data_IF_267820445816
#
_entry.id   IF_267820445816
#
_cell.length_a   1.000
_cell.length_b   1.000
_cell.length_c   1.000
_cell.angle_alpha   90.00
_cell.angle_beta   90.00
_cell.angle_gamma   90.00
#
_symmetry.space_group_name_H-M   'P 1'
#
loop_
_entity.id
_entity.type
_entity.pdbx_description
1 polymer ?
#
# COMPACT_ATOMS: atom_id res chain seq x y z
N UNK A 1 27.27 9.81 -19.09
CA UNK A 1 27.91 8.83 -17.93
C UNK A 1 27.19 8.99 -16.55
N UNK A 2 26.51 10.53 -16.13
CA UNK A 2 26.42 10.36 -15.20
C UNK A 2 25.11 9.46 -14.30
N UNK A 3 24.04 9.43 -15.41
CA UNK A 3 22.82 8.03 -14.79
C UNK A 3 23.22 7.05 -15.30
N UNK A 4 24.34 6.16 -15.69
CA UNK A 4 24.88 4.98 -15.56
C UNK A 4 25.54 4.70 -13.98
N UNK A 5 26.33 5.77 -13.73
CA UNK A 5 26.84 5.77 -12.03
C UNK A 5 25.76 5.92 -10.89
N UNK A 6 25.00 6.35 -11.52
CA UNK A 6 23.42 6.77 -10.49
C UNK A 6 22.85 5.15 -10.19
N UNK A 7 22.33 4.81 -11.69
CA UNK A 7 21.88 2.97 -11.62
C UNK A 7 22.71 2.26 -10.70
N UNK A 8 23.59 2.15 -10.72
CA UNK A 8 25.22 1.05 -10.23
C UNK A 8 24.77 1.89 -8.69
N UNK A 9 24.68 2.66 -8.11
CA UNK A 9 24.67 3.17 -6.85
C UNK A 9 23.41 3.04 -6.03
N UNK A 10 22.40 2.71 -6.99
CA UNK A 10 21.10 2.14 -6.26
C UNK A 10 20.88 1.02 -6.21
N UNK A 11 21.65 -0.04 -7.52
CA UNK A 11 21.31 -0.95 -7.41
C UNK A 11 22.43 -1.75 -5.99
N UNK A 12 23.61 -0.92 -6.10
CA UNK A 12 24.31 -1.53 -4.67
C UNK A 12 24.00 -0.99 -3.56
N UNK A 13 22.83 -0.05 -3.33
CA UNK A 13 22.35 0.42 -2.31
C UNK A 13 21.20 -0.90 -2.19
N UNK A 14 20.32 -1.41 -2.81
CA UNK A 14 19.62 -2.29 -3.04
C UNK A 14 19.67 -3.53 -2.52
N UNK A 15 21.16 -3.95 -2.62
CA UNK A 15 21.23 -5.07 -2.54
C UNK A 15 22.32 -4.92 -0.58
N UNK A 16 22.88 -3.94 -0.71
CA UNK A 16 23.67 -3.97 0.61
C UNK A 16 22.38 -3.59 1.77
N UNK A 17 21.00 -3.46 1.90
CA UNK A 17 20.14 -3.07 2.21
C UNK A 17 18.97 -4.06 2.16
N UNK A 18 18.93 -5.01 1.25
CA UNK A 18 18.83 -6.62 1.57
C UNK A 18 18.30 -7.05 2.74
N UNK A 19 17.55 -7.93 3.40
CA UNK A 19 17.74 -8.63 4.62
C UNK A 19 18.77 -8.13 5.63
N UNK A 20 18.84 -6.41 5.40
CA UNK A 20 19.93 -5.84 6.74
C UNK A 20 19.78 -4.71 7.27
N UNK A 21 19.05 -4.93 8.49
CA UNK A 21 18.29 -4.34 9.32
C UNK A 21 19.05 -3.03 9.71
N UNK A 22 20.33 -3.41 9.98
CA UNK A 22 21.57 -2.82 10.20
C UNK A 22 21.91 -1.58 8.72
N UNK A 23 22.52 -2.28 7.85
CA UNK A 23 22.65 -1.52 7.08
C UNK A 23 21.22 -0.31 6.49
N UNK A 24 19.84 -0.82 6.55
CA UNK A 24 18.42 -0.08 6.10
C UNK A 24 18.90 1.42 7.32
N UNK A 25 18.89 1.02 8.83
CA UNK A 25 19.15 2.06 9.78
C UNK A 25 19.99 2.95 9.57
N UNK A 26 21.02 2.69 9.36
CA UNK A 26 22.32 3.43 8.74
C UNK A 26 21.74 4.60 7.69
N UNK A 27 21.43 4.44 6.45
CA UNK A 27 20.48 5.43 6.10
C UNK A 27 19.83 6.33 6.08
N UNK A 28 19.29 6.44 7.56
CA UNK A 28 18.11 7.29 8.23
C UNK A 28 19.33 8.04 9.40
N UNK A 29 20.66 7.52 9.49
CA UNK A 29 21.48 7.88 10.24
C UNK A 29 22.13 9.26 9.03
N UNK A 30 23.26 10.33 10.28
CA UNK A 30 23.52 11.35 9.14
C UNK A 30 24.70 11.36 10.16
N UNK A 31 26.01 11.47 9.16
CA UNK A 31 27.48 12.02 10.17
C UNK A 31 27.26 13.07 9.42
N UNK A 32 27.28 14.55 10.33
CA UNK A 32 28.49 15.47 9.58
C UNK A 32 29.74 15.90 9.10
N UNK A 33 30.68 14.44 9.71
CA UNK A 33 32.05 14.86 9.41
C UNK A 33 32.87 13.03 8.99
N UNK A 34 33.43 12.90 8.19
CA UNK A 34 33.96 11.68 7.62
C UNK A 34 34.75 11.22 9.16
N UNK A 35 34.82 9.83 9.56
CA UNK A 35 35.28 9.47 10.90
C UNK A 35 34.60 9.52 11.96
N UNK A 36 33.73 10.52 11.74
CA UNK A 36 32.77 10.58 13.64
C UNK A 36 31.20 9.54 13.03
N UNK A 37 31.27 8.87 14.26
CA UNK A 37 30.14 7.50 14.10
C UNK A 37 28.83 8.51 13.67
N UNK A 38 28.13 7.61 13.73
CA UNK A 38 26.66 7.89 13.12
C UNK A 38 26.26 9.02 14.52
N UNK A 39 24.90 10.17 14.38
CA UNK A 39 24.51 10.50 14.97
C UNK A 39 23.35 9.95 15.71
N UNK A 40 23.32 9.98 16.81
CA UNK A 40 21.86 9.45 17.09
C UNK A 40 20.62 9.68 17.30
N UNK A 41 20.72 11.02 16.86
CA UNK A 41 19.49 12.21 16.09
C UNK A 41 19.85 12.77 14.65
N UNK A 42 18.46 12.86 13.94
CA UNK A 42 18.54 12.98 12.65
C UNK A 42 19.05 14.44 12.36
N UNK A 43 19.58 14.95 11.13
CA UNK A 43 19.56 15.67 10.68
C UNK A 43 19.04 15.47 9.53
N UNK A 44 18.08 16.64 8.89
CA UNK A 44 17.15 16.69 7.59
C UNK A 44 17.82 16.32 6.23
N UNK A 45 19.28 15.70 5.98
CA UNK A 45 20.26 15.32 5.20
C UNK A 45 20.78 13.95 5.29
N UNK A 46 19.96 12.97 5.73
CA UNK A 46 20.78 11.88 5.95
C UNK A 46 20.24 10.54 3.73
N UNK A 47 20.54 9.79 4.08
CA UNK A 47 20.91 9.04 2.56
C UNK A 47 19.47 8.58 2.26
N UNK A 48 18.62 8.18 3.47
CA UNK A 48 17.04 8.02 3.22
C UNK A 48 16.61 9.34 2.70
N UNK A 49 16.71 10.43 2.75
CA UNK A 49 15.92 12.11 2.90
C UNK A 49 16.85 12.10 1.19
N UNK A 50 17.72 11.60 0.47
CA UNK A 50 18.10 11.91 -0.96
C UNK A 50 17.51 10.77 -1.63
N UNK A 51 17.33 9.38 -1.21
CA UNK A 51 16.33 8.94 -1.92
C UNK A 51 15.31 8.94 -2.20
N UNK A 52 14.56 9.63 -1.33
CA UNK A 52 13.09 10.87 -1.25
C UNK A 52 13.54 11.28 -2.24
N UNK A 53 14.14 12.29 -1.76
CA UNK A 53 14.16 13.72 -3.01
C UNK A 53 14.79 13.13 -4.66
N UNK A 54 15.63 12.34 -4.84
CA UNK A 54 15.42 11.48 -6.05
C UNK A 54 14.53 10.67 -6.48
N UNK A 55 13.45 10.05 -5.95
CA UNK A 55 12.57 9.42 -6.14
C UNK A 55 11.42 11.05 -6.59
N UNK A 56 11.39 12.05 -6.00
CA UNK A 56 10.90 13.29 -6.92
C UNK A 56 11.08 13.74 -7.94
N UNK A 57 13.04 13.77 -8.38
CA UNK A 57 13.07 14.36 -9.47
C UNK A 57 13.13 13.21 -10.60
N UNK A 58 13.11 11.99 -10.30
CA UNK A 58 12.54 10.87 -11.41
C UNK A 58 11.15 11.05 -11.92
N UNK A 59 10.16 11.21 -10.70
CA UNK A 59 9.27 11.59 -11.06
C UNK A 59 8.88 12.86 -12.10
N UNK A 60 9.56 13.46 -11.76
CA UNK A 60 9.47 15.02 -12.52
C UNK A 60 9.80 14.62 -14.32
N UNK A 61 10.90 14.23 -14.40
CA UNK A 61 12.15 12.83 -15.69
C UNK A 61 10.81 12.62 -16.24
N UNK A 62 10.07 11.75 -15.17
CA UNK A 62 9.32 10.23 -16.35
C UNK A 62 8.55 10.64 -17.76
N UNK A 63 8.18 11.76 -17.48
CA UNK A 63 7.13 12.09 -18.74
C UNK A 63 8.39 12.30 -20.33
N UNK A 64 9.39 12.87 -19.71
CA UNK A 64 10.81 12.78 -20.73
C UNK A 64 11.49 11.97 -21.08
N UNK A 65 11.92 11.07 -20.20
CA UNK A 65 12.82 9.94 -20.14
C UNK A 65 12.25 8.46 -20.06
N UNK A 66 10.81 8.23 -20.03
CA UNK A 66 10.06 7.29 -19.91
C UNK A 66 10.70 5.82 -19.55
N UNK A 67 11.58 5.87 -18.32
CA UNK A 67 12.78 5.31 -17.80
C UNK A 67 12.74 5.19 -16.39
N UNK A 68 11.43 4.25 -16.27
CA UNK A 68 11.13 3.71 -14.49
C UNK A 68 11.85 3.23 -13.90
N UNK A 69 13.10 2.67 -14.55
CA UNK A 69 14.15 2.06 -13.39
C UNK A 69 15.23 2.55 -12.36
N UNK A 70 15.10 3.85 -12.70
CA UNK A 70 15.72 4.76 -11.58
C UNK A 70 14.78 4.81 -10.36
N UNK A 71 13.91 4.85 -10.85
CA UNK A 71 12.50 4.60 -10.03
C UNK A 71 12.19 3.48 -9.23
N UNK A 72 12.27 2.35 -9.75
CA UNK A 72 11.74 1.00 -9.13
C UNK A 72 12.67 1.07 -8.51
N UNK A 73 14.34 0.81 -8.50
CA UNK A 73 15.43 0.66 -7.88
C UNK A 73 15.63 1.89 -6.58
N UNK A 74 15.16 2.63 -6.95
CA UNK A 74 14.77 4.03 -4.96
C UNK A 74 13.69 3.37 -4.46
N UNK A 75 13.00 3.02 -5.29
CA UNK A 75 11.41 2.56 -4.13
C UNK A 75 12.13 0.97 -3.85
N UNK A 76 12.90 0.20 -4.44
CA UNK A 76 13.35 -1.45 -3.57
C UNK A 76 14.06 -0.65 -2.42
N UNK A 77 14.85 0.51 -2.35
CA UNK A 77 15.39 1.02 -1.60
C UNK A 77 14.71 1.19 -0.38
N UNK A 78 13.18 2.06 -0.27
CA UNK A 78 12.35 2.27 0.57
C UNK A 78 12.07 0.63 0.87
N UNK A 79 11.21 -0.23 0.40
CA UNK A 79 10.92 -1.35 0.22
C UNK A 79 12.05 -1.53 1.56
N UNK A 80 13.09 -1.91 1.15
CA UNK A 80 14.26 -2.63 2.19
C UNK A 80 14.10 -1.90 3.85
N UNK A 81 14.34 -0.52 3.70
CA UNK A 81 14.51 0.16 4.93
C UNK A 81 13.17 0.40 5.83
N UNK A 82 12.27 0.32 4.93
CA UNK A 82 10.38 -0.26 5.71
C UNK A 82 10.87 -1.28 6.70
N UNK A 83 11.56 -1.79 6.84
CA UNK A 83 11.79 -3.23 8.22
C UNK A 83 12.02 -2.52 9.27
N UNK A 84 12.71 -0.72 9.32
CA UNK A 84 12.96 -0.43 10.42
C UNK A 84 12.05 0.65 10.84
N UNK A 85 12.18 0.97 12.16
CA UNK A 85 11.22 1.66 12.61
C UNK A 85 11.65 3.40 12.45
N UNK A 86 12.70 3.61 12.73
CA UNK A 86 13.20 5.11 12.43
C UNK A 86 13.19 5.28 10.73
N UNK A 87 13.62 4.64 9.89
CA UNK A 87 13.15 4.30 8.58
C UNK A 87 12.02 5.28 8.35
N UNK A 88 11.12 4.26 8.97
CA UNK A 88 9.17 4.41 8.49
C UNK A 88 8.91 5.85 9.30
N UNK A 89 9.80 6.39 10.90
CA UNK A 89 9.68 7.53 11.10
C UNK A 89 9.99 8.54 9.76
N UNK A 90 11.10 8.39 9.56
CA UNK A 90 11.63 9.17 8.58
C UNK A 90 10.75 9.43 7.20
N UNK A 91 10.38 8.34 6.66
CA UNK A 91 9.20 8.37 5.39
C UNK A 91 7.93 9.38 6.03
N UNK A 92 7.58 9.04 6.81
CA UNK A 92 6.18 9.71 7.27
C UNK A 92 5.95 10.98 7.71
N UNK A 93 7.43 11.61 7.69
CA UNK A 93 7.60 13.20 7.98
C UNK A 93 7.93 13.89 6.51
N UNK A 94 7.86 12.70 5.12
CA UNK A 94 9.04 13.30 4.08
C UNK A 94 7.92 13.81 3.28
N UNK A 95 8.01 14.58 2.54
CA UNK A 95 6.97 14.78 1.05
C UNK A 95 6.64 13.51 0.01
N UNK A 96 6.98 12.55 0.52
CA UNK A 96 7.25 11.47 -0.33
C UNK A 96 5.74 11.06 -1.87
N UNK A 97 4.83 11.51 -0.53
CA UNK A 97 3.43 10.46 -1.28
C UNK A 97 3.13 11.74 -2.36
N UNK A 98 3.15 13.28 -1.80
CA UNK A 98 3.37 14.39 -3.41
C UNK A 98 3.76 13.82 -4.59
N UNK A 99 4.47 12.88 -4.50
CA UNK A 99 4.24 12.78 -6.34
C UNK A 99 3.62 11.78 -6.53
N UNK A 100 2.81 10.78 -6.24
CA UNK A 100 1.62 10.19 -6.49
C UNK A 100 0.59 11.21 -6.37
N UNK A 101 0.40 12.38 -5.79
CA UNK A 101 -1.20 12.86 -6.00
C UNK A 101 -1.23 13.36 -7.02
N UNK A 102 0.60 14.14 -7.71
CA UNK A 102 0.35 14.97 -8.91
C UNK A 102 0.24 14.36 -9.88
N UNK A 103 0.00 13.27 -10.27
CA UNK A 103 0.24 12.02 -11.43
C UNK A 103 -1.40 11.47 -11.65
N UNK A 104 -1.70 10.82 -10.48
CA UNK A 104 -3.04 10.18 -10.51
C UNK A 104 -4.11 11.12 -11.79
N UNK A 105 -4.55 10.45 -12.59
CA UNK A 105 -6.16 11.09 -13.36
C UNK A 105 -6.78 11.34 -12.42
N UNK A 106 -7.34 10.56 -11.58
CA UNK A 106 -8.73 10.84 -10.39
C UNK A 106 -8.05 12.16 -9.91
N UNK A 107 -7.13 12.59 -9.36
CA UNK A 107 -6.68 14.15 -9.47
C UNK A 107 -6.18 15.06 -10.27
N UNK A 108 -6.13 14.24 -11.51
CA UNK A 108 -5.11 15.56 -12.40
C UNK A 108 -5.74 14.53 -13.94
N UNK A 109 -6.66 15.38 -14.02
CA UNK A 109 -7.45 15.02 -15.55
C UNK A 109 -6.97 15.16 -16.69
N UNK A 110 -5.12 15.63 -16.30
CA UNK A 110 -4.71 16.32 -17.71
C UNK A 110 -3.56 15.18 -17.92
N UNK A 111 -3.53 13.80 -16.86
CA UNK A 111 -2.39 12.95 -16.85
C UNK A 111 -3.01 11.68 -16.95
N UNK A 112 -2.55 10.82 -17.62
CA UNK A 112 -2.19 9.71 -17.97
C UNK A 112 -2.43 8.67 -17.21
N UNK A 113 -3.06 7.66 -16.84
CA UNK A 113 -2.74 6.57 -16.42
C UNK A 113 -1.18 5.73 -16.66
N UNK A 114 -0.35 5.65 -15.68
CA UNK A 114 1.54 5.01 -15.66
C UNK A 114 0.75 3.66 -15.12
N UNK A 115 0.44 2.55 -15.46
CA UNK A 115 0.38 1.14 -14.99
C UNK A 115 1.27 1.17 -14.08
N UNK A 116 2.60 1.01 -14.86
CA UNK A 116 4.01 0.44 -14.08
C UNK A 116 3.95 1.41 -12.90
N UNK A 117 4.10 2.36 -12.73
CA UNK A 117 4.13 3.87 -11.88
C UNK A 117 3.63 3.46 -10.66
N UNK A 118 2.06 3.53 -11.02
CA UNK A 118 1.06 3.15 -9.85
C UNK A 118 1.41 1.56 -9.81
N UNK A 119 1.81 0.58 -10.11
CA UNK A 119 2.61 -0.65 -9.69
C UNK A 119 3.34 -0.22 -8.58
N UNK A 120 4.48 0.18 -9.33
CA UNK A 120 5.91 0.78 -8.14
C UNK A 120 5.18 1.16 -7.11
N UNK A 121 4.49 1.77 -6.76
CA UNK A 121 4.06 3.26 -6.00
C UNK A 121 2.72 2.13 -4.84
N UNK A 122 2.01 1.43 -5.53
CA UNK A 122 1.57 0.48 -4.56
C UNK A 122 2.27 -0.91 -4.48
N UNK A 123 3.41 -2.00 -4.89
CA UNK A 123 4.08 -2.11 -4.43
C UNK A 123 4.98 -2.13 -3.24
N UNK A 124 5.78 -0.72 -2.83
CA UNK A 124 6.35 0.19 -2.06
C UNK A 124 4.91 -0.03 -0.90
N UNK A 125 3.79 0.71 -0.84
CA UNK A 125 2.81 1.14 -0.04
C UNK A 125 2.11 -0.56 0.67
N UNK A 126 2.16 -1.58 0.08
CA UNK A 126 2.10 -3.02 0.50
C UNK A 126 3.31 -2.95 1.44
N UNK A 127 3.97 -3.13 1.38
CA UNK A 127 5.52 -3.30 2.26
C UNK A 127 5.20 -2.39 3.56
N UNK A 128 4.78 -1.24 3.12
CA UNK A 128 4.59 -0.12 4.19
C UNK A 128 3.54 -0.18 5.12
N UNK A 129 2.29 -0.32 4.48
CA UNK A 129 1.56 -1.01 5.09
C UNK A 129 1.25 -1.93 6.25
N UNK A 130 2.15 -3.11 6.24
CA UNK A 130 2.13 -3.71 6.99
C UNK A 130 2.20 -2.95 8.72
N UNK A 131 2.76 -2.26 8.22
CA UNK A 131 3.47 -1.37 9.61
C UNK A 131 2.41 -0.24 10.34
N UNK A 132 2.14 -0.27 11.51
CA UNK A 132 1.15 0.83 11.93
C UNK A 132 1.56 2.44 11.51
N UNK A 133 2.67 2.50 11.36
CA UNK A 133 3.29 3.85 11.10
C UNK A 133 2.91 4.51 9.46
N UNK A 134 2.70 2.75 8.71
CA UNK A 134 2.67 3.23 7.66
C UNK A 134 0.55 2.90 7.35
N UNK A 135 0.01 2.24 8.31
CA UNK A 135 -1.38 2.30 8.10
C UNK A 135 -1.85 3.96 8.75
N UNK A 136 -1.14 3.98 9.69
CA UNK A 136 -1.82 5.31 10.45
C UNK A 136 -1.13 6.38 9.55
N UNK A 137 0.23 6.53 8.31
CA UNK A 137 0.25 7.48 7.74
C UNK A 137 -0.89 7.73 6.54
N UNK A 138 -0.89 6.33 5.95
CA UNK A 138 -2.07 6.78 4.53
C UNK A 138 -3.07 6.49 4.91
N UNK A 139 -4.23 6.44 5.79
CA UNK A 139 -5.49 6.61 6.28
C UNK A 139 -5.47 8.09 6.69
N UNK A 140 -4.57 8.80 6.85
CA UNK A 140 -4.69 9.93 7.88
C UNK A 140 -4.98 11.02 6.48
N UNK A 141 -4.44 10.44 4.58
CA UNK A 141 -4.46 11.18 3.67
C UNK A 141 -5.51 10.82 2.69
N UNK A 142 -6.46 11.51 2.75
CA UNK A 142 -7.64 11.40 2.11
C UNK A 142 -7.60 11.26 0.71
N UNK A 143 -6.57 11.87 -0.01
CA UNK A 143 -6.22 11.83 -1.16
C UNK A 143 -5.47 10.94 -1.91
N UNK A 144 -4.41 10.34 -0.88
CA UNK A 144 -3.91 9.07 -1.16
C UNK A 144 -4.91 7.95 -1.03
N UNK A 145 -5.66 7.97 0.12
CA UNK A 145 -6.73 7.15 -0.17
C UNK A 145 -7.94 6.75 -1.15
N UNK A 146 -8.23 8.07 -1.36
CA UNK A 146 -9.10 7.91 -2.98
C UNK A 146 -8.30 7.77 -4.35
N UNK A 147 -7.20 7.83 -4.09
CA UNK A 147 -6.88 7.23 -5.59
C UNK A 147 -6.08 5.90 -4.93
N UNK A 148 -6.19 5.03 -4.22
CA UNK A 148 -5.86 3.75 -3.54
C UNK A 148 -7.12 2.85 -4.25
N UNK A 149 -8.44 3.95 -3.58
CA UNK A 149 -9.38 3.28 -3.96
C UNK A 149 -10.01 3.08 -5.60
N UNK A 150 -9.60 4.07 -6.33
CA UNK A 150 -9.53 4.11 -7.89
C UNK A 150 -8.81 2.94 -8.48
N UNK A 151 -8.21 3.03 -7.81
CA UNK A 151 -6.95 1.67 -8.72
C UNK A 151 -7.58 0.27 -8.37
N UNK A 152 -8.48 0.02 -7.19
CA UNK A 152 -8.85 -1.26 -7.14
C UNK A 152 -9.96 -1.71 -8.42
N UNK A 153 -10.56 -0.94 -9.14
CA UNK A 153 -10.78 -0.61 -10.40
C UNK A 153 -9.84 -0.43 -11.63
N UNK A 154 -8.88 -1.03 -11.44
CA UNK A 154 -7.54 -0.34 -12.67
C UNK A 154 -7.79 -1.19 -13.56
N UNK A 155 -7.72 -1.16 -14.88
CA UNK A 155 -7.52 -2.09 -15.89
C UNK A 155 -6.63 -3.30 -15.42
N UNK A 156 -5.09 -2.91 -15.26
CA UNK A 156 -4.17 -3.47 -14.70
C UNK A 156 -4.29 -4.73 -13.38
N UNK A 157 -4.61 -6.10 -13.66
CA UNK A 157 -4.90 -6.82 -12.21
C UNK A 157 -4.02 -6.30 -11.59
N UNK A 158 -2.67 -6.69 -11.86
CA UNK A 158 -2.04 -6.13 -10.55
C UNK A 158 -2.02 -4.66 -10.11
N UNK A 159 -2.57 -3.81 -10.30
CA UNK A 159 -2.57 -2.84 -9.70
C UNK A 159 -4.00 -2.80 -8.81
N UNK A 160 -5.35 -3.55 -9.37
CA UNK A 160 -5.90 -3.75 -8.69
C UNK A 160 -5.96 -4.71 -7.64
N UNK A 161 -5.01 -5.21 -7.32
CA UNK A 161 -4.94 -6.76 -6.36
C UNK A 161 -4.14 -5.74 -5.42
N UNK A 162 -2.51 -5.20 -5.70
CA UNK A 162 -1.71 -4.79 -4.85
C UNK A 162 -2.82 -3.45 -4.15
N UNK A 163 -3.39 -3.08 -5.31
CA UNK A 163 -4.46 -1.61 -4.40
C UNK A 163 -5.38 -2.23 -3.24
N UNK A 164 -6.32 -3.43 -3.75
CA UNK A 164 -7.27 -4.52 -2.55
C UNK A 164 -6.28 -4.68 -1.15
N UNK A 165 -5.00 -5.17 -1.07
CA UNK A 165 -4.07 -5.72 -0.49
C UNK A 165 -3.45 -4.28 0.67
N UNK A 166 -3.30 -3.03 0.01
CA UNK A 166 -3.15 -1.59 0.72
C UNK A 166 -4.57 -1.22 1.83
N UNK A 167 -5.49 -1.64 0.75
CA UNK A 167 -6.52 -0.93 1.47
C UNK A 167 -6.79 -2.08 3.05
N UNK A 168 -6.24 -3.46 2.67
CA UNK A 168 -6.86 -4.70 3.67
C UNK A 168 -5.78 -4.20 4.91
N UNK A 169 -4.75 -3.77 4.39
CA UNK A 169 -3.61 -3.44 5.41
C UNK A 169 -3.91 -2.43 6.13
N UNK A 170 -4.20 -0.88 5.75
CA UNK A 170 -4.34 0.19 6.18
C UNK A 170 -6.24 -0.10 7.51
N UNK A 171 -6.78 -1.20 7.06
CA UNK A 171 -7.99 -1.35 7.83
C UNK A 171 -7.83 -2.15 8.98
N UNK A 172 -6.71 -2.37 9.45
CA UNK A 172 -6.18 -3.49 10.48
C UNK A 172 -6.21 -2.43 11.19
N UNK A 173 -6.00 -1.14 11.42
CA UNK A 173 -6.03 0.02 12.00
C UNK A 173 -6.91 0.53 12.69
N UNK A 174 -7.47 0.46 13.63
CA UNK A 174 -8.57 1.25 14.11
C UNK A 174 -9.00 2.17 14.27
N UNK A 175 -7.32 3.15 14.24
CA UNK A 175 -7.70 4.80 14.14
C UNK A 175 -8.32 5.02 12.68
N UNK A 176 -8.37 4.00 11.78
CA UNK A 176 -8.82 4.19 10.14
C UNK A 176 -10.13 4.03 10.10
N UNK A 177 -10.55 3.29 10.78
CA UNK A 177 -12.00 2.96 10.64
C UNK A 177 -13.14 3.33 10.62
N UNK A 178 -13.10 3.94 11.14
CA UNK A 178 -14.46 5.38 10.91
C UNK A 178 -14.18 6.48 9.77
N UNK A 179 -12.86 6.30 9.52
CA UNK A 179 -12.99 7.00 7.95
C UNK A 179 -13.47 5.86 6.85
N UNK A 180 -12.84 4.81 6.72
CA UNK A 180 -13.09 3.99 6.01
C UNK A 180 -14.51 3.67 5.99
N UNK A 181 -15.16 3.54 7.35
CA UNK A 181 -16.81 3.18 7.14
C UNK A 181 -17.32 4.04 6.60
N UNK A 182 -17.30 5.08 6.49
CA UNK A 182 -17.89 6.69 6.00
C UNK A 182 -17.60 6.80 4.38
N UNK A 183 -16.52 6.59 4.06
CA UNK A 183 -16.44 6.43 2.31
C UNK A 183 -17.29 5.06 1.67
N UNK A 184 -18.15 6.21 1.04
CA UNK A 184 -19.37 5.07 0.33
C UNK A 184 -18.44 4.70 -0.86
N UNK A 185 -17.40 5.05 -1.68
CA UNK A 185 -16.31 4.72 -2.70
C UNK A 185 -15.75 2.96 -2.22
N UNK A 186 -15.31 3.24 -0.95
CA UNK A 186 -14.86 2.10 0.03
C UNK A 186 -15.54 1.05 0.04
N UNK A 187 -16.84 1.10 0.47
CA UNK A 187 -17.93 0.43 0.86
C UNK A 187 -18.37 -0.54 -0.51
N UNK A 188 -18.73 0.55 -1.40
CA UNK A 188 -19.17 -0.06 -2.99
C UNK A 188 -17.92 -1.10 -3.52
N UNK A 189 -16.34 -0.83 -3.38
CA UNK A 189 -15.51 -1.54 -4.10
C UNK A 189 -15.49 -3.02 -2.97
N UNK A 190 -15.99 -2.91 -1.69
CA UNK A 190 -16.02 -4.28 -0.91
C UNK A 190 -17.39 -5.59 -1.99
N UNK A 191 -18.79 -4.26 -2.18
CA UNK A 191 -19.63 -4.95 -2.52
C UNK A 191 -19.09 -5.34 -3.56
N UNK A 192 -18.63 -4.60 -4.47
CA UNK A 192 -18.62 -5.23 -5.90
C UNK A 192 -17.50 -6.02 -6.39
N UNK A 193 -16.25 -6.24 -5.26
CA UNK A 193 -15.00 -7.11 -5.43
C UNK A 193 -16.08 -8.77 -4.59
N UNK A 194 -16.90 -8.92 -3.47
CA UNK A 194 -17.84 -9.87 -3.44
C UNK A 194 -18.43 -10.45 -4.30
N UNK A 195 -19.29 -9.46 -5.15
CA UNK A 195 -19.82 -9.96 -6.69
C UNK A 195 -19.00 -10.72 -7.60
N UNK A 196 -17.92 -9.56 -8.37
CA UNK A 196 -17.62 -9.59 -9.22
C UNK A 196 -16.44 -9.94 -9.16
N UNK A 197 -15.57 -10.37 -8.24
CA UNK A 197 -14.06 -10.05 -7.68
C UNK A 197 -13.66 -11.49 -8.06
N UNK A 198 -12.66 -11.89 -8.36
CA UNK A 198 -11.79 -13.44 -8.34
C UNK A 198 -11.83 -13.84 -6.70
N UNK A 199 -11.27 -15.17 -6.17
CA UNK A 199 -10.93 -16.00 -4.86
C UNK A 199 -10.54 -15.08 -4.17
N UNK A 200 -9.70 -14.85 -4.45
CA UNK A 200 -8.33 -14.34 -4.23
C UNK A 200 -8.76 -12.52 -3.97
N UNK A 201 -9.02 -11.90 -4.93
CA UNK A 201 -9.80 -10.40 -4.05
C UNK A 201 -10.96 -10.42 -2.95
N UNK A 202 -11.74 -11.67 -2.97
CA UNK A 202 -12.94 -12.03 -2.14
C UNK A 202 -12.43 -12.10 -0.60
N UNK A 203 -11.72 -13.25 -0.82
CA UNK A 203 -10.79 -13.01 0.39
C UNK A 203 -9.95 -11.96 1.06
N UNK A 204 -9.52 -11.24 0.11
CA UNK A 204 -9.10 -10.28 0.63
C UNK A 204 -10.08 -8.89 1.29
N UNK A 205 -11.39 -8.80 0.61
CA UNK A 205 -12.88 -8.12 1.21
C UNK A 205 -13.05 -8.77 2.38
N UNK A 206 -12.81 -10.09 2.52
CA UNK A 206 -13.72 -10.78 4.17
C UNK A 206 -12.17 -10.41 4.99
N UNK A 207 -11.06 -10.25 4.96
CA UNK A 207 -10.19 -9.92 5.84
C UNK A 207 -10.21 -8.43 6.25
N UNK A 208 -10.51 -7.81 5.41
CA UNK A 208 -11.15 -6.64 5.08
C UNK A 208 -11.66 -6.35 6.14
N UNK A 209 -13.16 -6.44 5.82
CA UNK A 209 -14.47 -6.69 6.30
C UNK A 209 -13.98 -7.49 8.33
N UNK A 210 -13.38 -8.37 8.34
CA UNK A 210 -13.13 -9.35 9.84
C UNK A 210 -12.18 -7.70 10.51
N UNK A 211 -11.36 -6.81 10.04
CA UNK A 211 -10.50 -6.21 10.69
C UNK A 211 -11.64 -4.90 11.21
N UNK A 212 -12.25 -4.07 10.52
CA UNK A 212 -13.26 -3.48 10.43
C UNK A 212 -14.51 -3.72 11.52
N UNK A 213 -15.57 -4.93 11.01
CA UNK A 213 -15.91 -5.53 11.78
C UNK A 213 -15.87 -6.14 13.81
N UNK A 214 -14.42 -6.56 13.67
CA UNK A 214 -14.42 -7.38 14.80
C UNK A 214 -14.31 -6.27 16.37
N UNK A 215 -15.12 -6.80 16.79
CA UNK A 215 -15.46 -5.97 18.11
C UNK A 215 -16.41 -4.35 17.69
N UNK A 216 -16.72 -4.25 16.61
CA UNK A 216 -17.36 -3.04 16.23
C UNK A 216 -18.30 -3.21 15.70
N UNK A 217 -19.50 -3.08 16.70
CA UNK A 217 -21.15 -2.61 16.09
C UNK A 217 -21.95 -1.92 14.89
N UNK A 218 -21.13 -0.62 14.71
CA UNK A 218 -21.13 0.57 14.21
C UNK A 218 -20.74 -0.20 12.42
N UNK A 219 -19.98 -0.96 12.73
CA UNK A 219 -19.03 -1.64 10.70
C UNK A 219 -20.05 -2.63 10.51
N UNK A 220 -20.45 -3.53 11.25
CA UNK A 220 -21.31 -4.47 11.30
C UNK A 220 -22.91 -4.08 10.45
N UNK A 221 -23.25 -2.85 11.42
CA UNK A 221 -24.35 -2.14 11.05
C UNK A 221 -24.73 -1.39 9.48
N UNK A 222 -23.41 -1.02 9.23
CA UNK A 222 -22.90 -0.44 7.78
C UNK A 222 -22.91 -1.62 7.09
N UNK A 223 -22.41 -2.86 7.36
CA UNK A 223 -22.41 -3.49 6.03
C UNK A 223 -23.61 -4.62 5.96
N UNK A 224 -24.41 -4.70 6.60
CA UNK A 224 -25.70 -4.98 7.04
C UNK A 224 -26.78 -3.80 5.80
N UNK A 225 -26.31 -2.72 6.61
CA UNK A 225 -26.96 -1.56 5.34
C UNK A 225 -26.68 -1.43 4.09
N UNK A 226 -25.34 -1.98 3.76
CA UNK A 226 -24.58 -2.43 1.81
C UNK A 226 -25.05 -3.55 1.99
N UNK A 227 -25.81 -4.50 2.70
CA UNK A 227 -25.98 -5.93 1.80
C UNK A 227 -24.31 -6.55 1.92
N UNK A 228 -23.54 -6.15 2.65
CA UNK A 228 -22.65 -7.23 2.18
C UNK A 228 -22.56 -8.31 2.84
N UNK A 229 -23.53 -8.68 3.93
CA UNK A 229 -23.47 -10.02 4.47
C UNK A 229 -24.53 -11.08 4.03
N UNK A 230 -25.43 -10.22 3.13
CA UNK A 230 -26.05 -11.06 1.90
C UNK A 230 -25.08 -11.33 0.52
N UNK A 231 -24.51 -10.73 0.05
CA UNK A 231 -23.21 -10.83 -0.89
C UNK A 231 -22.15 -11.57 -0.60
N UNK A 232 -21.81 -11.66 0.71
CA UNK A 232 -20.65 -12.53 1.17
C UNK A 232 -21.52 -14.40 1.19
N UNK A 233 -22.58 -13.98 1.37
CA UNK A 233 -22.99 -15.67 1.52
C UNK A 233 -23.17 -16.01 0.39
N UNK A 234 -24.07 -15.19 -0.82
CA UNK A 234 -23.87 -15.80 -2.29
C UNK A 234 -22.54 -16.02 -2.67
N UNK A 235 -21.80 -15.31 -2.25
CA UNK A 235 -20.34 -15.65 -2.78
C UNK A 235 -19.54 -16.92 -2.02
N UNK A 236 -20.03 -17.19 -0.99
CA UNK A 236 -19.86 -18.52 -0.33
C UNK A 236 -20.53 -19.60 -0.64
N UNK A 237 -21.66 -20.19 -1.16
CA UNK A 237 -22.34 -20.64 -1.63
C UNK A 237 -21.88 -20.49 -3.48
N UNK A 238 -21.17 -20.08 -3.97
CA UNK A 238 -21.31 -19.91 -5.35
C UNK A 238 -19.66 -21.15 -5.39
N UNK A 239 -18.99 -20.83 -4.21
CA UNK A 239 -17.71 -21.44 -4.13
C UNK A 239 -17.76 -22.69 -3.54
N UNK A 240 -18.59 -23.24 -2.73
CA UNK A 240 -18.81 -24.23 -2.54
C UNK A 240 -19.65 -25.07 -3.44
N UNK A 241 -20.29 -24.41 -4.62
CA UNK A 241 -20.91 -24.97 -5.69
C UNK A 241 -20.42 -25.33 -6.44
N UNK A 242 -19.05 -24.71 -6.82
CA UNK A 242 -18.09 -25.24 -8.21
C UNK A 242 -17.09 -25.88 -7.51
N UNK A 243 -16.89 -25.71 -6.27
CA UNK A 243 -15.67 -27.19 -5.79
C UNK A 243 -14.73 -26.65 -6.78
N UNK A 244 -13.59 -26.00 -6.97
CA UNK A 244 -12.87 -26.00 -7.91
C UNK A 244 -11.37 -26.22 -6.92
N UNK A 245 -11.40 -26.19 -5.85
CA UNK A 245 -10.37 -26.46 -4.89
C UNK A 245 -9.14 -25.58 -4.97
N UNK A 246 -9.47 -24.51 -5.57
CA UNK A 246 -8.81 -23.35 -5.68
C UNK A 246 -8.27 -22.50 -4.09
N UNK A 247 -9.31 -22.35 -2.97
CA UNK A 247 -9.23 -22.24 -1.96
C UNK A 247 -9.26 -22.80 -0.90
N UNK A 248 -8.10 -22.40 0.29
CA UNK A 248 -7.94 -23.39 1.51
C UNK A 248 -9.48 -23.51 2.00
N UNK A 249 -9.05 -24.36 2.79
CA UNK A 249 -10.43 -25.11 3.83
C UNK A 249 -10.09 -23.72 4.71
N UNK A 250 -9.03 -23.27 5.30
CA UNK A 250 -8.68 -22.18 5.90
C UNK A 250 -9.49 -20.88 5.76
N UNK A 251 -9.36 -20.53 4.12
CA UNK A 251 -10.04 -19.57 3.61
C UNK A 251 -11.39 -19.33 3.45
N UNK A 252 -12.06 -20.90 3.42
CA UNK A 252 -13.37 -21.07 3.31
C UNK A 252 -13.99 -20.63 5.31
N UNK A 253 -13.04 -21.59 5.98
CA UNK A 253 -13.44 -21.32 7.29
C UNK A 253 -13.73 -19.55 7.49
N UNK A 254 -12.52 -18.59 7.78
CA UNK A 254 -12.61 -17.42 7.08
C UNK A 254 -13.65 -16.16 6.53
N UNK A 255 -14.10 -16.97 6.25
CA UNK A 255 -15.47 -16.25 5.13
C UNK A 255 -16.49 -16.71 5.72
N UNK A 256 -16.54 -17.87 6.32
CA UNK A 256 -17.76 -18.32 7.16
C UNK A 256 -17.99 -18.01 8.53
N UNK A 257 -16.36 -17.80 9.18
CA UNK A 257 -16.73 -16.78 10.35
C UNK A 257 -17.29 -15.75 10.49
N UNK A 258 -16.81 -14.75 9.51
CA UNK A 258 -17.02 -13.37 9.14
C UNK A 258 -18.24 -12.91 8.35
N UNK A 259 -19.14 -14.11 7.99
CA UNK A 259 -20.26 -14.32 7.92
C UNK A 259 -21.38 -14.49 9.24
N UNK A 260 -21.05 -14.92 10.08
CA UNK A 260 -21.60 -15.46 11.44
C UNK A 260 -21.51 -14.27 12.35
N UNK A 261 -20.05 -13.15 12.38
CA UNK A 261 -19.75 -12.36 13.23
C UNK A 261 -20.76 -11.02 12.70
N UNK A 262 -20.83 -11.35 11.37
CA UNK A 262 -22.35 -10.34 10.75
C UNK A 262 -23.84 -10.64 11.11
N UNK A 263 -23.98 -11.80 11.31
CA UNK A 263 -25.45 -11.97 11.63
C UNK A 263 -25.94 -11.23 13.00
#
# INVERSE_FOLDING_TARGET
MELSSSINVLKMLSTFTTNCPFACQSLSHTSPVAGTGPRKNPSSVSLLHEIIAKISKEMDMLSKTHDVLPLRLCFNVLQNTASVLECRVCITKSNLLQGMLKMHPALNKRQKPWDMVELIWLEYLQVFTVYPEGQLYIGKLPDVLDIIIALTQSTSKQNKQAALVVLQNISFHSSNRARLLTTSNFINTLSSKLEFGSEKEKITVVNTMWALAANNMKAKSIFKSAKLDSKLGDALKKIQLLNDGNLSDEEMERMQYVLEILM
#
